data_IF_845076134031
#
_entry.id   IF_845076134031
#
_cell.length_a   1.000
_cell.length_b   1.000
_cell.length_c   1.000
_cell.angle_alpha   90.00
_cell.angle_beta   90.00
_cell.angle_gamma   90.00
#
_symmetry.space_group_name_H-M   'P 1'
#
loop_
_entity.id
_entity.type
_entity.pdbx_description
1 polymer ?
#
# COMPACT_ATOMS: atom_id res chain seq x y z
N UNK A 1 6.56 7.84 -23.39
CA UNK A 1 6.52 9.30 -22.45
C UNK A 1 7.51 9.39 -21.20
N UNK A 2 8.15 10.03 -20.81
CA UNK A 2 9.48 10.25 -19.69
C UNK A 2 8.44 10.98 -18.98
N UNK A 3 7.78 10.14 -17.42
CA UNK A 3 7.49 11.20 -16.52
C UNK A 3 8.26 11.84 -15.87
N UNK A 4 7.80 12.97 -15.63
CA UNK A 4 8.55 14.06 -14.27
C UNK A 4 8.13 13.85 -12.91
N UNK A 5 8.20 13.57 -11.68
CA UNK A 5 7.90 13.69 -10.80
C UNK A 5 8.10 15.20 -10.27
N UNK A 6 7.47 16.09 -9.98
CA UNK A 6 8.05 17.58 -8.98
C UNK A 6 7.71 17.03 -7.28
N UNK A 7 8.94 16.87 -6.59
CA UNK A 7 8.56 17.06 -5.32
C UNK A 7 8.17 18.16 -4.61
N UNK A 8 6.74 18.71 -4.15
CA UNK A 8 6.69 19.69 -3.86
C UNK A 8 7.27 19.92 -2.38
N UNK A 9 7.85 21.54 -2.51
CA UNK A 9 8.65 21.60 -1.01
C UNK A 9 7.70 21.16 0.50
N UNK A 10 6.43 21.50 0.64
CA UNK A 10 6.25 21.85 1.92
C UNK A 10 5.58 19.86 2.31
N UNK A 11 5.47 19.28 1.59
CA UNK A 11 4.48 17.63 1.69
C UNK A 11 6.01 16.87 2.35
N UNK A 12 7.25 17.19 1.74
CA UNK A 12 8.74 16.43 2.45
C UNK A 12 9.02 17.20 3.83
N UNK A 13 9.22 19.01 3.64
CA UNK A 13 8.86 19.18 5.36
C UNK A 13 8.23 18.77 6.02
N UNK A 14 6.99 18.34 5.97
CA UNK A 14 5.94 18.11 7.36
C UNK A 14 7.16 16.27 7.16
N UNK A 15 6.78 15.81 6.02
CA UNK A 15 7.51 14.14 6.65
C UNK A 15 8.82 14.39 7.05
N UNK A 16 9.56 14.69 7.08
CA UNK A 16 11.25 14.95 7.42
C UNK A 16 10.78 15.35 8.91
N UNK A 17 9.80 16.40 9.66
CA UNK A 17 9.57 16.14 10.57
C UNK A 17 8.78 15.18 11.61
N UNK A 18 8.65 14.46 10.99
CA UNK A 18 7.69 13.47 10.93
C UNK A 18 8.61 12.03 11.13
N UNK A 19 9.65 12.28 10.34
CA UNK A 19 11.09 10.90 10.16
C UNK A 19 11.85 11.30 12.29
N UNK A 20 11.52 12.54 12.60
CA UNK A 20 12.10 12.97 14.01
C UNK A 20 11.22 12.11 14.83
N UNK A 21 10.18 12.35 14.91
CA UNK A 21 9.07 11.12 15.81
C UNK A 21 9.40 9.90 14.87
N UNK A 22 9.29 9.41 14.11
CA UNK A 22 9.56 7.59 13.66
C UNK A 22 10.62 7.03 14.59
N UNK A 23 11.76 8.31 14.91
CA UNK A 23 12.90 7.71 15.03
C UNK A 23 12.92 6.45 16.37
N UNK A 24 12.03 7.11 17.46
CA UNK A 24 11.22 6.30 18.54
C UNK A 24 10.40 5.20 18.03
N UNK A 25 10.23 4.34 16.56
CA UNK A 25 8.98 3.26 16.23
C UNK A 25 9.91 2.08 16.96
N UNK A 26 11.27 2.54 16.91
CA UNK A 26 11.37 0.66 17.21
C UNK A 26 11.04 0.39 18.46
N UNK A 27 10.84 1.54 19.77
CA UNK A 27 10.33 0.79 21.09
C UNK A 27 9.51 1.10 21.04
N UNK A 28 8.04 2.05 20.60
CA UNK A 28 6.36 2.28 20.42
C UNK A 28 6.00 1.92 19.27
N UNK A 29 6.30 0.92 18.38
CA UNK A 29 5.70 0.97 17.09
C UNK A 29 5.92 2.28 16.48
N UNK A 30 5.40 1.96 14.63
CA UNK A 30 4.96 3.18 13.80
C UNK A 30 3.77 3.77 14.29
N UNK A 31 3.91 5.17 13.90
CA UNK A 31 2.70 5.88 13.78
C UNK A 31 2.10 5.85 12.90
N UNK A 32 0.72 4.40 12.77
CA UNK A 32 -0.09 4.13 11.66
C UNK A 32 -0.97 5.22 11.09
N UNK A 33 -1.65 5.92 12.47
CA UNK A 33 -2.34 7.08 11.83
C UNK A 33 -1.49 8.49 11.56
N UNK A 34 -0.30 8.80 11.83
CA UNK A 34 0.66 9.93 11.38
C UNK A 34 0.40 9.63 9.43
N UNK A 35 1.17 8.05 9.38
CA UNK A 35 1.40 7.56 8.10
C UNK A 35 0.26 7.25 7.31
N UNK A 36 -1.01 7.24 7.36
CA UNK A 36 -2.00 7.34 7.29
C UNK A 36 -2.53 8.43 6.62
N UNK A 37 -2.48 9.25 7.50
CA UNK A 37 -2.65 10.52 7.34
C UNK A 37 -1.84 11.83 5.95
N UNK A 38 -0.31 11.26 6.15
CA UNK A 38 0.52 11.66 4.84
C UNK A 38 0.01 10.32 3.70
N UNK A 39 0.27 9.46 3.78
CA UNK A 39 -0.94 8.83 2.12
C UNK A 39 -1.99 9.45 2.20
N UNK A 40 -2.87 9.81 2.60
CA UNK A 40 -4.36 10.75 2.41
C UNK A 40 -3.83 12.14 1.66
N UNK A 41 -2.75 12.70 2.73
CA UNK A 41 -2.42 14.01 1.83
C UNK A 41 -1.80 14.00 0.87
N UNK A 42 -0.48 12.52 0.31
CA UNK A 42 0.13 12.94 -1.03
C UNK A 42 -1.20 12.69 -1.86
N UNK A 43 -2.38 11.29 -2.02
CA UNK A 43 -3.20 11.06 -2.63
C UNK A 43 -3.85 12.58 -2.92
N UNK A 44 -4.26 13.11 -1.96
CA UNK A 44 -5.14 14.69 -2.55
C UNK A 44 -3.99 15.57 -3.08
N UNK A 45 -2.42 15.11 -2.66
CA UNK A 45 -1.72 16.13 -3.63
C UNK A 45 -1.74 15.63 -5.43
N UNK A 46 -2.15 14.60 -5.53
CA UNK A 46 -1.76 13.97 -7.30
C UNK A 46 -3.13 13.65 -7.74
N UNK A 47 -4.22 13.88 -7.32
CA UNK A 47 -5.34 14.58 -7.34
C UNK A 47 -5.63 15.91 -7.86
N UNK A 48 -5.15 16.45 -7.29
CA UNK A 48 -5.46 18.24 -7.25
C UNK A 48 -6.29 18.37 -6.60
N UNK A 49 -6.56 17.92 -5.79
CA UNK A 49 -7.57 18.38 -4.58
C UNK A 49 -7.08 19.67 -3.19
N UNK A 50 -7.04 20.92 -3.38
CA UNK A 50 -6.44 21.81 -2.90
C UNK A 50 -7.60 21.69 -1.33
N UNK A 51 -8.67 22.05 -1.32
CA UNK A 51 -9.15 22.40 -0.55
C UNK A 51 -8.98 20.48 0.50
N UNK A 52 -9.35 19.72 0.01
CA UNK A 52 -8.90 18.28 0.83
C UNK A 52 -7.02 18.36 1.28
N UNK A 53 -6.89 19.11 0.79
CA UNK A 53 -4.85 18.91 1.06
C UNK A 53 -4.85 19.81 2.71
N UNK A 54 -5.59 21.10 2.52
CA UNK A 54 -5.52 21.84 3.43
C UNK A 54 -6.10 21.76 5.01
N UNK A 55 -7.54 20.58 4.74
CA UNK A 55 -7.89 20.24 5.50
C UNK A 55 -7.19 18.98 6.20
N UNK A 56 -6.56 17.97 5.72
CA UNK A 56 -5.17 17.03 5.65
C UNK A 56 -4.25 17.91 6.86
N UNK A 57 -3.56 18.85 6.28
CA UNK A 57 -2.55 19.62 6.54
C UNK A 57 -3.39 20.37 8.38
N UNK A 58 -4.34 20.89 8.24
CA UNK A 58 -5.14 21.13 9.68
C UNK A 58 -4.83 19.90 10.72
N UNK A 59 -5.80 19.13 10.21
CA UNK A 59 -5.89 17.14 11.12
C UNK A 59 -4.33 17.17 11.75
N UNK A 60 -2.95 17.16 10.57
CA UNK A 60 -2.19 16.76 10.77
C UNK A 60 -1.62 17.31 11.75
N UNK A 61 -1.21 18.88 11.64
CA UNK A 61 -0.80 20.12 12.54
C UNK A 61 -1.34 19.45 14.07
N UNK A 62 -2.71 19.26 14.33
CA UNK A 62 -3.38 18.79 15.36
C UNK A 62 -2.56 17.58 15.80
N UNK A 63 -2.48 16.51 15.10
CA UNK A 63 -1.51 15.05 15.77
C UNK A 63 -0.68 15.51 15.87
N UNK A 64 0.34 16.42 15.40
CA UNK A 64 1.83 16.86 15.56
C UNK A 64 1.70 17.16 16.99
N UNK A 65 0.46 18.34 17.51
CA UNK A 65 1.04 18.94 18.92
C UNK A 65 0.54 17.62 19.66
N UNK A 66 -0.49 17.20 19.96
CA UNK A 66 -0.89 15.82 20.05
C UNK A 66 0.39 14.95 20.65
N UNK A 67 1.66 14.76 20.25
CA UNK A 67 2.61 14.16 20.58
C UNK A 67 4.15 14.93 20.82
N UNK A 68 3.56 16.41 21.81
CA UNK A 68 4.57 17.38 21.75
C UNK A 68 5.29 17.82 20.31
N UNK A 69 5.21 17.70 19.46
CA UNK A 69 5.70 18.16 18.36
C UNK A 69 5.32 19.32 17.98
N UNK A 70 5.65 20.54 17.99
CA UNK A 70 5.14 21.90 16.86
C UNK A 70 5.73 21.45 15.88
N UNK A 71 4.83 21.45 14.56
CA UNK A 71 5.80 21.90 13.47
C UNK A 71 6.47 22.88 13.28
N UNK A 72 7.42 22.75 12.42
CA UNK A 72 8.42 23.70 11.96
C UNK A 72 8.12 24.64 10.77
N UNK A 73 8.56 25.62 10.43
CA UNK A 73 8.82 25.66 9.13
C UNK A 73 10.56 25.91 8.98
N UNK A 74 10.53 24.64 7.87
CA UNK A 74 12.12 24.81 7.65
C UNK A 74 11.87 25.52 6.12
N UNK A 75 12.72 26.22 6.24
CA UNK A 75 13.07 27.10 5.20
C UNK A 75 14.63 26.17 4.37
N UNK A 76 14.02 25.18 3.33
CA UNK A 76 14.50 24.75 2.03
C UNK A 76 13.78 25.64 0.57
N UNK A 77 15.26 26.21 0.44
CA UNK A 77 15.38 27.33 -0.52
C UNK A 77 14.67 25.97 -1.52
N UNK A 78 13.61 26.72 -2.65
CA UNK A 78 12.64 26.35 -3.48
C UNK A 78 13.12 25.05 -4.44
N UNK A 79 13.32 24.39 -3.85
CA UNK A 79 14.30 23.20 -4.85
C UNK A 79 13.44 22.18 -5.34
N UNK A 80 13.24 22.71 -6.44
CA UNK A 80 12.61 21.43 -7.42
C UNK A 80 13.11 20.55 -7.96
N UNK A 81 13.10 19.21 -7.03
CA UNK A 81 13.86 18.04 -8.08
C UNK A 81 13.28 17.34 -8.48
N UNK A 82 13.64 17.47 -10.15
CA UNK A 82 12.69 16.73 -11.31
C UNK A 82 13.44 15.80 -11.35
N UNK A 83 12.50 14.40 -10.92
CA UNK A 83 13.02 13.30 -10.91
C UNK A 83 12.53 12.04 -12.55
N UNK A 84 13.43 11.89 -13.39
CA UNK A 84 13.24 10.95 -13.96
C UNK A 84 12.98 9.80 -13.87
N UNK A 85 11.74 8.92 -13.75
CA UNK A 85 11.65 7.74 -12.92
C UNK A 85 10.04 7.14 -13.36
N UNK A 86 9.55 5.86 -13.03
CA UNK A 86 8.38 5.50 -13.26
C UNK A 86 7.72 5.61 -11.69
N UNK A 87 7.80 6.46 -10.83
CA UNK A 87 7.57 6.76 -9.52
C UNK A 87 5.46 6.84 -9.62
N UNK A 88 5.32 8.26 -10.81
CA UNK A 88 4.03 8.64 -10.95
C UNK A 88 3.13 6.80 -11.72
N UNK A 89 3.70 6.29 -12.24
CA UNK A 89 3.54 5.11 -13.00
C UNK A 89 3.12 3.90 -11.40
N UNK A 90 3.62 4.04 -11.04
CA UNK A 90 3.60 3.17 -9.80
C UNK A 90 2.55 3.48 -8.93
N UNK A 91 2.84 4.95 -8.34
CA UNK A 91 1.59 5.34 -7.79
C UNK A 91 0.37 5.70 -8.22
N UNK A 92 -0.16 5.45 -9.72
CA UNK A 92 -1.48 5.25 -10.21
C UNK A 92 -1.84 3.66 -9.86
N UNK A 93 -0.26 2.67 -10.40
CA UNK A 93 -1.19 1.33 -9.96
C UNK A 93 -1.07 1.42 -8.34
N UNK A 94 -0.29 1.63 -7.46
CA UNK A 94 -0.83 1.59 -6.31
C UNK A 94 -2.36 2.43 -5.47
N UNK A 95 -2.79 3.62 -6.14
CA UNK A 95 -3.67 4.34 -5.61
C UNK A 95 -5.02 3.37 -6.67
N UNK A 96 -4.62 2.77 -7.55
CA UNK A 96 -5.65 2.08 -8.10
C UNK A 96 -5.77 0.58 -7.37
N UNK A 97 -4.82 -0.19 -7.01
CA UNK A 97 -5.27 -1.13 -6.19
C UNK A 97 -5.63 -1.00 -4.30
N UNK A 98 -5.28 0.52 -4.05
CA UNK A 98 -6.13 0.44 -2.82
C UNK A 98 -7.57 1.13 -3.28
N UNK A 99 -7.98 1.75 -4.69
CA UNK A 99 -9.31 1.84 -4.43
C UNK A 99 -10.06 0.44 -4.66
N UNK A 100 -9.19 -0.33 -5.17
CA UNK A 100 -9.94 -2.23 -4.79
C UNK A 100 -10.27 -2.47 -3.90
N UNK A 101 -9.05 -2.93 -2.85
CA UNK A 101 -8.91 -3.03 -1.76
C UNK A 101 -10.69 -2.72 -0.97
N UNK A 102 -10.21 -1.08 -0.68
CA UNK A 102 -11.06 -0.38 -0.10
C UNK A 102 -12.58 -1.09 -0.83
N UNK A 103 -13.04 -1.23 -2.18
CA UNK A 103 -13.94 -1.49 -2.93
C UNK A 103 -14.58 -2.68 -2.27
N UNK A 104 -13.42 -3.44 -2.43
CA UNK A 104 -13.59 -5.08 -1.93
C UNK A 104 -14.72 -4.63 -0.22
N UNK A 105 -13.58 -5.08 0.29
CA UNK A 105 -14.00 -4.27 1.88
C UNK A 105 -14.91 -4.22 2.37
N UNK A 106 -15.87 -2.78 1.48
CA UNK A 106 -16.98 -1.97 1.45
C UNK A 106 -17.88 -3.67 1.29
N UNK A 107 -17.84 -4.77 0.04
CA UNK A 107 -18.96 -5.35 -0.58
C UNK A 107 -18.91 -6.25 0.26
N UNK A 108 -17.85 -7.23 1.06
CA UNK A 108 -18.06 -8.25 1.84
C UNK A 108 -18.60 -8.55 3.16
N UNK A 109 -19.32 -7.24 3.41
CA UNK A 109 -19.63 -6.95 4.81
C UNK A 109 -19.28 -7.21 6.23
N UNK A 110 -19.57 -6.97 7.11
CA UNK A 110 -18.99 -6.85 8.55
C UNK A 110 -18.14 -7.99 8.66
N UNK A 111 -19.39 -8.81 8.91
CA UNK A 111 -19.03 -10.30 9.30
C UNK A 111 -18.30 -10.95 8.75
N UNK A 112 -17.63 -10.71 7.16
CA UNK A 112 -16.85 -11.57 6.32
C UNK A 112 -15.32 -10.95 6.86
N UNK A 113 -15.56 -9.25 7.41
CA UNK A 113 -14.53 -8.60 7.99
C UNK A 113 -13.83 -8.83 9.14
N UNK A 114 -14.60 -9.50 9.98
CA UNK A 114 -14.35 -10.23 11.26
C UNK A 114 -14.38 -11.75 11.49
N UNK A 115 -14.65 -12.07 10.68
CA UNK A 115 -14.28 -13.91 10.27
C UNK A 115 -12.42 -13.51 9.98
N UNK A 116 -12.41 -12.86 8.29
CA UNK A 116 -11.07 -12.16 8.56
C UNK A 116 -10.29 -12.00 9.25
N UNK A 117 -10.49 -11.45 10.28
CA UNK A 117 -9.82 -10.85 11.71
C UNK A 117 -9.71 -11.81 12.08
N UNK A 118 -10.26 -12.86 12.78
CA UNK A 118 -10.37 -13.92 13.64
C UNK A 118 -9.35 -15.02 13.19
N UNK A 119 -9.49 -15.11 11.65
CA UNK A 119 -8.63 -16.12 11.02
C UNK A 119 -6.94 -15.84 11.06
N UNK A 120 -6.89 -14.25 10.48
CA UNK A 120 -5.65 -13.68 10.35
C UNK A 120 -4.72 -13.69 11.91
N UNK A 121 -5.81 -13.52 12.87
CA UNK A 121 -5.33 -13.36 14.20
C UNK A 121 -4.62 -14.98 14.46
N UNK A 122 -5.85 -15.80 14.39
CA UNK A 122 -4.91 -17.41 14.49
C UNK A 122 -4.01 -17.72 13.95
N UNK A 123 -3.75 -17.29 12.52
CA UNK A 123 -2.83 -17.63 11.73
C UNK A 123 -1.67 -16.73 12.61
N UNK A 124 -1.44 -15.81 12.66
CA UNK A 124 -0.36 -15.04 13.49
C UNK A 124 0.26 -15.46 14.55
N UNK A 125 -0.60 -15.61 15.18
CA UNK A 125 -0.64 -16.26 16.65
C UNK A 125 0.41 -17.80 16.45
N UNK A 126 0.09 -18.76 15.72
CA UNK A 126 0.26 -20.22 15.61
C UNK A 126 2.09 -19.84 14.76
N UNK A 127 2.17 -18.94 14.24
CA UNK A 127 3.65 -18.19 13.97
C UNK A 127 4.83 -18.13 14.92
N UNK A 128 3.69 -17.72 16.32
CA UNK A 128 5.06 -17.69 17.74
C UNK A 128 4.93 -18.80 18.33
N UNK A 129 4.00 -19.97 17.77
CA UNK A 129 4.36 -21.11 18.03
C UNK A 129 3.88 -21.21 20.13
N UNK A 130 3.43 -20.15 20.35
CA UNK A 130 3.35 -19.79 21.87
C UNK A 130 1.99 -19.75 22.66
N UNK A 131 0.49 -20.24 21.89
CA UNK A 131 -0.62 -20.49 22.44
C UNK A 131 -1.77 -21.53 21.58
N UNK A 132 -2.15 -21.83 22.00
CA UNK A 132 -3.75 -22.45 21.79
C UNK A 132 -4.48 -21.26 22.43
N UNK A 133 -5.13 -19.86 21.75
CA UNK A 133 -6.11 -18.93 21.91
C UNK A 133 -7.66 -19.82 21.49
N UNK A 134 -8.54 -19.14 22.57
CA UNK A 134 -9.43 -19.43 22.16
C UNK A 134 -10.47 -18.06 21.31
N UNK A 135 -10.36 -18.28 19.76
CA UNK A 135 -10.66 -17.03 19.27
C UNK A 135 -11.85 -16.55 19.30
N UNK A 136 -13.14 -17.70 19.66
CA UNK A 136 -14.34 -17.38 19.81
C UNK A 136 -14.77 -16.22 20.77
N UNK A 137 -13.65 -16.32 21.71
CA UNK A 137 -13.83 -14.98 22.70
C UNK A 137 -13.49 -13.54 22.96
N UNK A 138 -12.92 -13.45 21.34
CA UNK A 138 -12.21 -12.31 20.63
C UNK A 138 -13.50 -11.93 20.32
N UNK A 139 -13.87 -10.18 21.06
CA UNK A 139 -14.46 -9.00 20.65
C UNK A 139 -13.98 -8.65 19.37
N UNK A 140 -14.36 -8.43 18.43
CA UNK A 140 -14.34 -7.75 17.10
C UNK A 140 -14.75 -6.48 17.50
N UNK A 141 -14.04 -5.40 17.05
CA UNK A 141 -14.14 -4.15 17.29
C UNK A 141 -13.71 -3.57 15.76
N UNK A 142 -14.59 -2.92 15.11
CA UNK A 142 -13.99 -1.97 13.48
C UNK A 142 -14.10 -0.76 14.10
N UNK A 143 -12.89 -0.33 13.94
CA UNK A 143 -12.79 1.23 13.70
C UNK A 143 -13.15 2.14 12.29
N UNK A 144 -14.22 3.06 12.39
CA UNK A 144 -14.18 4.00 11.55
C UNK A 144 -13.15 4.65 10.10
N UNK A 145 -12.20 3.83 10.56
CA UNK A 145 -11.19 4.11 8.90
C UNK A 145 -11.11 3.64 7.86
N UNK A 146 -10.59 4.47 6.90
CA UNK A 146 -10.39 3.51 5.43
C UNK A 146 -9.57 2.41 5.65
N UNK A 147 -10.14 1.63 4.77
CA UNK A 147 -10.00 -0.43 4.92
C UNK A 147 -8.42 -0.16 4.35
N UNK A 148 -7.25 -0.05 5.67
CA UNK A 148 -6.20 0.07 4.83
C UNK A 148 -5.07 -1.78 5.69
N UNK A 149 -4.56 -2.19 4.87
CA UNK A 149 -3.50 -3.52 5.53
C UNK A 149 -2.16 -2.64 6.18
N UNK A 150 -1.81 -2.87 7.32
CA UNK A 150 -0.66 -2.23 7.72
C UNK A 150 0.81 -2.47 7.00
N UNK A 151 1.05 -3.65 6.60
CA UNK A 151 1.88 -3.79 5.74
C UNK A 151 2.39 -2.81 4.62
N UNK A 152 1.22 -2.65 4.21
CA UNK A 152 0.68 -1.52 2.55
C UNK A 152 1.08 -0.07 2.89
N UNK A 153 1.08 0.20 4.70
CA UNK A 153 1.16 1.34 5.48
C UNK A 153 2.77 1.65 5.24
N UNK A 154 2.99 0.72 6.11
CA UNK A 154 4.74 0.29 6.04
C UNK A 154 5.57 0.15 5.05
N UNK A 155 5.47 0.10 3.79
CA UNK A 155 6.00 0.15 2.36
C UNK A 155 5.90 1.44 1.38
N UNK A 156 4.39 2.04 2.24
CA UNK A 156 4.15 3.52 1.86
C UNK A 156 5.47 4.51 2.74
N UNK A 157 5.48 3.91 3.74
CA UNK A 157 6.27 5.18 4.85
C UNK A 157 7.65 4.98 4.23
N UNK A 158 8.01 3.43 3.69
CA UNK A 158 9.60 3.45 3.51
C UNK A 158 9.65 3.89 2.04
N UNK A 159 8.56 4.03 0.95
CA UNK A 159 8.58 4.91 -0.06
C UNK A 159 9.16 6.11 0.21
N UNK A 160 8.12 6.94 1.05
CA UNK A 160 7.87 8.15 1.56
C UNK A 160 9.60 9.01 2.35
N UNK A 161 10.01 8.06 3.13
CA UNK A 161 11.38 8.21 3.75
C UNK A 161 12.16 8.28 2.44
N UNK A 162 12.10 7.09 1.84
CA UNK A 162 13.43 7.40 0.36
C UNK A 162 13.13 8.18 -0.42
N UNK A 163 12.30 9.06 -0.27
CA UNK A 163 11.63 10.11 -1.09
C UNK A 163 12.02 11.62 -0.64
N UNK A 164 11.74 11.61 0.64
CA UNK A 164 12.89 12.68 2.15
C UNK A 164 14.20 12.37 1.79
N UNK A 165 14.62 11.66 1.95
CA UNK A 165 16.06 11.86 2.08
C UNK A 165 16.61 12.36 0.39
N UNK A 166 15.78 11.80 -0.58
CA UNK A 166 16.32 12.76 -2.16
C UNK A 166 16.26 13.91 -2.19
N UNK A 167 15.04 14.85 -1.26
CA UNK A 167 14.76 16.04 -1.34
C UNK A 167 15.46 16.46 -0.17
N UNK A 168 16.16 15.94 0.87
CA UNK A 168 17.04 16.59 1.81
C UNK A 168 18.37 16.63 1.23
N UNK A 169 18.60 15.15 0.94
CA UNK A 169 20.13 15.28 0.30
C UNK A 169 20.66 15.71 -1.16
N UNK A 170 22.16 15.57 -1.28
CA UNK A 170 22.80 16.42 -2.41
C UNK A 170 23.19 15.64 -3.23
N UNK A 171 23.43 14.24 -2.57
CA UNK A 171 24.22 13.38 -3.24
C UNK A 171 23.98 11.51 -2.62
N UNK A 172 23.20 11.07 -2.77
CA UNK A 172 22.64 9.41 -3.31
C UNK A 172 21.16 9.48 -3.90
N UNK A 173 20.80 10.07 -5.03
CA UNK A 173 19.19 10.19 -5.73
C UNK A 173 19.08 9.05 -5.91
N UNK A 174 19.52 8.41 -6.84
CA UNK A 174 19.61 7.26 -8.15
C UNK A 174 18.87 5.84 -6.92
N UNK A 175 19.86 5.88 -5.97
CA UNK A 175 19.49 4.44 -5.31
C UNK A 175 18.31 4.75 -4.22
N UNK A 176 17.85 5.49 -3.85
CA UNK A 176 16.96 6.27 -2.74
C UNK A 176 15.80 5.86 -3.85
N UNK A 177 15.85 6.47 -5.16
CA UNK A 177 14.46 6.18 -5.89
C UNK A 177 13.96 5.23 -6.39
N UNK A 178 15.32 3.98 -6.52
CA UNK A 178 15.06 3.26 -7.74
C UNK A 178 14.34 2.32 -6.41
N UNK A 179 15.02 2.72 -4.96
CA UNK A 179 13.94 2.17 -3.52
C UNK A 179 12.72 2.24 -3.59
N UNK A 180 12.26 3.60 -3.27
CA UNK A 180 11.13 4.21 -3.35
C UNK A 180 10.01 3.53 -4.52
N UNK A 181 10.48 3.23 -5.64
CA UNK A 181 9.83 2.45 -6.82
C UNK A 181 9.88 1.26 -5.97
N UNK A 182 10.76 0.47 -5.69
CA UNK A 182 10.61 -0.88 -4.76
C UNK A 182 9.56 -1.26 -4.08
N UNK A 183 9.68 -0.29 -3.41
CA UNK A 183 8.67 -0.13 -1.67
C UNK A 183 7.22 -0.01 -2.57
N UNK A 184 6.60 1.29 -3.10
CA UNK A 184 5.94 1.29 -3.57
C UNK A 184 5.09 -0.22 -4.40
N UNK A 185 6.36 -0.60 -5.56
CA UNK A 185 5.72 -1.95 -6.30
C UNK A 185 5.01 -2.95 -5.16
N UNK A 186 6.31 -3.28 -4.22
CA UNK A 186 5.90 -4.40 -3.01
C UNK A 186 4.16 -4.31 -2.42
N UNK A 187 3.87 -2.54 -2.05
CA UNK A 187 2.62 -2.15 -1.05
C UNK A 187 1.67 -2.31 -2.86
N UNK A 188 2.17 -2.45 -3.82
CA UNK A 188 1.03 -2.45 -4.99
C UNK A 188 0.38 -4.22 -4.73
N UNK A 189 1.57 -5.01 -4.75
CA UNK A 189 1.52 -6.06 -4.82
C UNK A 189 0.63 -6.67 -3.55
N UNK A 190 1.25 -6.39 -2.12
CA UNK A 190 0.89 -6.70 -1.20
C UNK A 190 -1.19 -6.16 -1.00
N UNK A 191 -1.34 -5.17 -1.75
CA UNK A 191 -3.13 -5.18 -1.82
C UNK A 191 -3.84 -5.92 -2.72
N UNK A 192 -2.97 -6.31 -3.37
CA UNK A 192 -4.16 -7.55 -4.30
C UNK A 192 -3.63 -8.41 -3.71
N UNK A 193 -2.82 -9.20 -3.42
CA UNK A 193 -2.24 -10.06 -2.32
C UNK A 193 -3.38 -10.37 -1.16
N UNK A 194 -3.64 -9.49 -0.47
CA UNK A 194 -4.56 -9.34 1.00
C UNK A 194 -5.98 -9.69 -0.19
N UNK A 195 -6.42 -8.97 -1.28
CA UNK A 195 -7.53 -8.97 -1.63
C UNK A 195 -7.75 -11.05 -1.84
N UNK A 196 -6.99 -11.35 -2.28
CA UNK A 196 -7.14 -12.45 -2.71
C UNK A 196 -6.81 -13.32 -1.60
N UNK A 197 -5.88 -13.14 -0.70
CA UNK A 197 -6.43 -13.86 0.29
C UNK A 197 -7.79 -14.20 1.45
N UNK A 198 -7.85 -12.66 1.70
CA UNK A 198 -9.44 -12.55 2.10
C UNK A 198 -10.47 -13.31 1.59
N UNK A 199 -10.42 -13.75 0.21
CA UNK A 199 -11.04 -14.08 -0.80
C UNK A 199 -11.79 -15.26 -0.30
N UNK A 200 -10.51 -16.08 -0.38
CA UNK A 200 -10.03 -17.64 0.06
C UNK A 200 -10.32 -18.03 1.18
N UNK A 201 -10.48 -17.06 2.06
CA UNK A 201 -10.92 -17.17 3.50
C UNK A 201 -12.41 -16.88 3.82
N UNK A 202 -12.98 -16.30 3.04
CA UNK A 202 -14.43 -15.92 2.64
C UNK A 202 -15.23 -17.19 2.41
N UNK A 203 -14.49 -17.92 1.21
CA UNK A 203 -14.84 -18.93 0.28
C UNK A 203 -14.87 -20.11 0.62
N UNK A 204 -13.75 -20.46 2.00
CA UNK A 204 -13.25 -21.84 2.57
C UNK A 204 -14.53 -21.71 3.67
N UNK A 205 -15.67 -20.98 4.06
CA UNK A 205 -16.09 -21.10 5.61
C UNK A 205 -17.80 -21.76 4.76
N UNK A 206 -17.97 -21.69 3.48
CA UNK A 206 -19.01 -22.34 2.87
C UNK A 206 -18.65 -23.24 1.58
N UNK A 207 -18.47 -24.67 2.18
CA UNK A 207 -18.63 -25.60 1.05
C UNK A 207 -18.63 -25.61 -0.50
N UNK A 208 -20.06 -24.71 -0.18
CA UNK A 208 -21.16 -24.68 -1.79
C UNK A 208 -20.52 -23.70 -2.60
N UNK A 209 -20.12 -22.48 -1.53
CA UNK A 209 -19.10 -21.39 -2.69
C UNK A 209 -17.78 -21.96 -3.27
N UNK A 210 -17.60 -22.86 -2.90
CA UNK A 210 -16.03 -23.54 -3.06
C UNK A 210 -16.08 -24.13 -4.02
N UNK A 211 -16.99 -24.90 -4.43
CA UNK A 211 -17.14 -26.02 -6.29
C UNK A 211 -18.15 -24.90 -6.85
N UNK A 212 -18.43 -23.73 -6.43
CA UNK A 212 -18.32 -22.68 -7.82
C UNK A 212 -16.96 -22.48 -8.87
N UNK A 213 -17.68 -22.99 -10.15
CA UNK A 213 -16.90 -23.17 -11.45
C UNK A 213 -15.87 -21.71 -11.72
N UNK A 214 -16.45 -20.54 -11.03
CA UNK A 214 -15.82 -18.99 -10.97
C UNK A 214 -14.63 -19.23 -9.88
N UNK A 215 -14.10 -19.62 -9.09
CA UNK A 215 -13.75 -19.99 -8.08
C UNK A 215 -12.57 -21.14 -8.80
N UNK A 216 -13.28 -21.93 -9.53
CA UNK A 216 -11.94 -22.54 -9.71
C UNK A 216 -11.16 -22.26 -11.02
N UNK A 217 -11.81 -21.25 -11.76
CA UNK A 217 -11.32 -20.08 -12.86
C UNK A 217 -10.59 -19.24 -12.14
N UNK A 218 -10.96 -18.57 -10.88
CA UNK A 218 -9.94 -17.52 -10.06
C UNK A 218 -8.11 -18.27 -9.72
N UNK A 219 -8.71 -19.47 -9.26
CA UNK A 219 -7.63 -20.43 -8.71
C UNK A 219 -6.54 -20.68 -9.77
N UNK A 220 -7.35 -21.04 -11.00
CA UNK A 220 -6.15 -21.10 -12.27
C UNK A 220 -5.37 -19.79 -12.52
N UNK A 221 -5.85 -18.97 -12.15
CA UNK A 221 -5.43 -17.69 -12.79
C UNK A 221 -4.17 -17.42 -11.79
N UNK A 222 -4.60 -17.63 -10.59
CA UNK A 222 -3.37 -17.47 -9.55
C UNK A 222 -2.23 -18.60 -9.33
N UNK A 223 -2.73 -19.57 -10.20
CA UNK A 223 -1.79 -20.65 -10.38
C UNK A 223 -0.77 -19.80 -11.50
N UNK A 224 -1.47 -19.45 -12.66
CA UNK A 224 -1.04 -18.63 -13.62
C UNK A 224 0.27 -17.66 -13.35
N UNK A 225 -0.53 -16.17 -12.40
CA UNK A 225 0.40 -15.59 -11.84
C UNK A 225 1.36 -15.89 -10.66
N UNK A 226 1.50 -16.56 -10.26
CA UNK A 226 2.63 -17.22 -9.50
C UNK A 226 3.41 -17.84 -9.95
N UNK A 227 3.52 -18.70 -11.34
CA UNK A 227 4.21 -19.27 -12.29
C UNK A 227 4.96 -17.88 -12.64
N UNK A 228 4.36 -17.34 -13.37
CA UNK A 228 5.21 -15.55 -13.75
C UNK A 228 6.31 -15.56 -12.87
N UNK A 229 5.79 -15.59 -11.43
CA UNK A 229 6.30 -14.99 -10.70
C UNK A 229 7.64 -15.68 -10.42
N UNK A 230 7.37 -16.59 -10.50
CA UNK A 230 8.77 -17.97 -10.31
C UNK A 230 9.39 -17.97 -11.10
N UNK A 231 9.16 -17.83 -12.59
CA UNK A 231 9.62 -17.50 -14.06
C UNK A 231 10.75 -16.51 -13.58
N UNK A 232 10.35 -15.27 -12.97
CA UNK A 232 11.02 -13.62 -12.94
C UNK A 232 11.82 -13.76 -11.67
N UNK A 233 12.09 -15.05 -10.31
CA UNK A 233 12.63 -14.65 -9.57
C UNK A 233 14.33 -14.29 -9.84
N UNK A 234 14.77 -13.50 -9.31
CA UNK A 234 16.60 -12.87 -9.69
C UNK A 234 16.25 -12.18 -10.72
N UNK A 235 15.52 -12.10 -11.89
CA UNK A 235 15.82 -11.27 -12.61
C UNK A 235 15.19 -9.72 -12.45
N UNK A 236 15.98 -9.28 -12.64
CA UNK A 236 15.49 -7.20 -12.23
C UNK A 236 15.49 -6.70 -13.47
N UNK A 237 13.98 -7.39 -13.93
CA UNK A 237 13.55 -7.15 -15.21
C UNK A 237 12.38 -5.96 -14.60
N UNK A 238 13.46 -4.65 -14.82
CA UNK A 238 12.37 -3.55 -15.26
C UNK A 238 11.30 -3.94 -16.07
N UNK A 239 10.31 -3.17 -15.47
CA UNK A 239 9.05 -3.06 -16.41
C UNK A 239 9.62 -2.47 -17.53
N UNK A 240 8.90 -2.78 -18.80
CA UNK A 240 9.16 -2.43 -20.14
C UNK A 240 10.85 -3.10 -20.74
N UNK A 241 10.59 -3.54 -21.17
CA UNK A 241 11.79 -3.23 -22.69
C UNK A 241 10.37 -3.85 -23.70
N UNK A 242 10.37 -2.56 -24.31
CA UNK A 242 9.15 -2.51 -25.84
C UNK A 242 9.95 -4.11 -26.42
N UNK A 243 9.09 -5.18 -26.72
CA UNK A 243 9.65 -5.91 -27.57
C UNK A 243 9.64 -4.88 -29.01
N UNK A 244 10.29 -5.51 -29.99
CA UNK A 244 10.15 -4.80 -31.51
C UNK A 244 9.01 -5.44 -32.19
N UNK A 245 8.10 -6.21 -31.28
CA UNK A 245 7.20 -6.72 -32.36
C UNK A 245 5.69 -6.46 -31.58
N UNK A 246 5.43 -5.25 -31.19
CA UNK A 246 4.19 -4.71 -30.67
C UNK A 246 3.21 -5.12 -29.85
N UNK A 247 3.72 -6.76 -28.85
CA UNK A 247 2.83 -7.19 -28.34
C UNK A 247 2.87 -6.76 -26.86
N UNK A 248 2.09 -6.86 -25.74
CA UNK A 248 2.35 -5.88 -24.47
C UNK A 248 2.87 -7.18 -23.75
N UNK A 249 3.80 -7.03 -23.41
CA UNK A 249 4.49 -7.74 -22.32
C UNK A 249 3.90 -7.82 -20.79
N UNK A 250 3.20 -9.04 -20.84
CA UNK A 250 2.41 -8.98 -19.62
C UNK A 250 3.15 -8.81 -18.36
N UNK A 251 2.41 -7.60 -17.84
CA UNK A 251 2.57 -7.08 -16.61
C UNK A 251 1.86 -7.78 -15.34
N UNK A 252 2.92 -7.94 -14.74
CA UNK A 252 1.72 -8.41 -13.54
C UNK A 252 1.22 -7.85 -12.48
N UNK A 253 1.07 -6.37 -12.56
CA UNK A 253 0.15 -5.80 -12.11
C UNK A 253 -1.27 -5.96 -12.74
N UNK A 254 -1.21 -6.10 -13.70
CA UNK A 254 -2.18 -6.38 -14.84
C UNK A 254 -2.88 -7.39 -14.47
N UNK A 255 -2.59 -8.60 -14.25
CA UNK A 255 -2.88 -10.17 -14.16
C UNK A 255 -3.39 -10.07 -12.82
N UNK A 256 -3.13 -9.84 -11.85
CA UNK A 256 -3.10 -9.28 -10.77
C UNK A 256 -4.34 -8.75 -10.51
N UNK A 257 -4.28 -7.48 -11.17
CA UNK A 257 -5.64 -6.44 -11.14
C UNK A 257 -7.09 -7.15 -12.06
N UNK A 258 -6.55 -7.99 -12.66
CA UNK A 258 -7.54 -9.02 -13.72
C UNK A 258 -8.45 -9.48 -12.40
N UNK A 259 -7.93 -10.52 -11.91
CA UNK A 259 -8.22 -11.50 -10.88
C UNK A 259 -8.72 -10.92 -9.51
N UNK A 260 -8.42 -9.83 -8.77
CA UNK A 260 -9.07 -8.81 -7.98
C UNK A 260 -10.39 -8.50 -8.76
N UNK A 261 -10.30 -7.75 -9.67
CA UNK A 261 -11.61 -7.31 -10.25
C UNK A 261 -12.67 -8.92 -10.13
N UNK A 262 -12.39 -9.81 -10.96
CA UNK A 262 -13.34 -11.21 -10.80
C UNK A 262 -13.97 -11.51 -9.32
N UNK A 263 -12.84 -11.17 -8.25
CA UNK A 263 -13.09 -11.49 -6.99
C UNK A 263 -14.49 -10.47 -6.62
N UNK A 264 -13.70 -9.42 -6.68
CA UNK A 264 -15.20 -7.69 -6.42
C UNK A 264 -16.44 -7.93 -6.91
N UNK A 265 -16.32 -8.87 -8.06
CA UNK A 265 -17.76 -8.88 -8.95
C UNK A 265 -17.90 -10.27 -8.71
N UNK A 266 -17.75 -11.20 -7.69
CA UNK A 266 -18.31 -12.08 -6.96
C UNK A 266 -19.20 -12.15 -6.06
N UNK A 267 -18.89 -10.44 -5.58
CA UNK A 267 -19.78 -10.43 -3.84
C UNK A 267 -20.52 -9.08 -4.67
#
# INVERSE_FOLDING_TARGET
MESKVILKSEYYILYYQFLELDKKSLLYGRDDQLILAFMLYYKALIENKEETVNKIKDKMSEMFLERNMSPREINFDTKTICIKNNLNLYSDFFLEALGMFNKFRKKIGKKNRENIAKKLLKDRLQYYNFFALDVKTIVYEERDITYFPLQVLNEFHNTMSHLCCVFISTGASENNIKRAENHLRRGTLDLYKVIIKDFFIIVSQDVTKEQNDTIEKIKNDIIKIRDLEYKTIGVDRTMEKFSENNKPKKNIFQEYKKVCKKIINFF
#
